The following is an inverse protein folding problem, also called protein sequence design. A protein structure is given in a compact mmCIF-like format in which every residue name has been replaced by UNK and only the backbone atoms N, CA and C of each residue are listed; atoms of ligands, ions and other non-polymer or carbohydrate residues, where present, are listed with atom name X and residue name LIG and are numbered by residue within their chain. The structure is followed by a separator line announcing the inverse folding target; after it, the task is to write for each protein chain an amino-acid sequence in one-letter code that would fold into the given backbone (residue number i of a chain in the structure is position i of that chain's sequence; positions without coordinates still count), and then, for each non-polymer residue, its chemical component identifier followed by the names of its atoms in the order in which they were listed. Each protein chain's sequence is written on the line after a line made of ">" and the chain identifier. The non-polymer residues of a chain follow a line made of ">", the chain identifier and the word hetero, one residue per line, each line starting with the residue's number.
data_IF_209449228431
#
_entry.id   IF_209449228431
#
_cell.length_a   1.000
_cell.length_b   1.000
_cell.length_c   1.000
_cell.angle_alpha   90.00
_cell.angle_beta   90.00
_cell.angle_gamma   90.00
#
_symmetry.space_group_name_H-M   'P 1'
#
loop_
_entity.id
_entity.type
_entity.pdbx_description
1 polymer ?
#
# COMPACT_ATOMS: atom_id res chain seq x y z
N UNK A 1 10.60 -1.28 -30.79
CA UNK A 1 9.55 -1.98 -29.32
C UNK A 1 9.89 -1.07 -28.13
N UNK A 2 9.93 -0.63 -27.50
CA UNK A 2 9.65 0.58 -26.14
C UNK A 2 9.47 -0.31 -24.99
N UNK A 3 11.11 -0.54 -24.38
CA UNK A 3 10.72 -1.00 -22.98
C UNK A 3 11.11 -0.30 -21.64
N UNK A 4 9.81 0.39 -21.18
CA UNK A 4 10.21 1.44 -20.49
C UNK A 4 9.58 0.87 -18.73
N UNK A 5 10.37 0.61 -17.99
CA UNK A 5 10.11 0.25 -16.86
C UNK A 5 9.83 1.52 -15.61
N UNK A 6 8.87 1.31 -14.92
CA UNK A 6 8.75 2.63 -14.07
C UNK A 6 8.83 2.22 -12.60
N UNK A 7 9.74 2.29 -11.51
CA UNK A 7 9.32 2.43 -10.62
C UNK A 7 9.13 3.67 -9.56
N UNK A 8 7.67 2.91 -8.95
CA UNK A 8 7.46 3.67 -7.95
C UNK A 8 7.37 3.27 -6.52
N UNK A 9 8.18 3.49 -6.23
CA UNK A 9 8.02 3.69 -4.41
C UNK A 9 7.04 4.54 -3.36
N UNK A 10 6.57 4.10 -2.54
CA UNK A 10 5.64 4.37 -1.30
C UNK A 10 5.53 3.90 -0.17
N UNK A 11 5.83 4.87 0.79
CA UNK A 11 5.71 4.36 2.40
C UNK A 11 4.40 4.91 2.72
N UNK A 12 4.36 3.22 3.95
CA UNK A 12 2.82 3.69 4.46
C UNK A 12 3.33 3.45 6.04
N UNK A 13 2.56 4.30 6.86
CA UNK A 13 2.32 4.69 8.08
C UNK A 13 1.32 3.27 8.37
N UNK A 14 1.06 2.52 9.38
CA UNK A 14 0.26 1.96 9.75
C UNK A 14 0.30 1.71 11.50
N UNK A 15 -0.97 2.07 12.15
CA UNK A 15 -1.21 1.60 13.22
C UNK A 15 -1.94 0.00 13.48
N UNK A 16 -1.29 -0.61 14.06
CA UNK A 16 -1.97 -2.00 14.53
C UNK A 16 -2.14 -2.76 15.82
N UNK A 17 -3.49 -3.52 16.13
CA UNK A 17 -3.21 -3.61 17.32
C UNK A 17 -2.82 -5.14 17.59
N UNK A 18 -2.23 -5.69 18.64
CA UNK A 18 -1.45 -6.98 18.68
C UNK A 18 -2.23 -8.16 18.64
N UNK A 19 -3.87 -8.11 18.87
CA UNK A 19 -4.81 -8.86 19.45
C UNK A 19 -5.15 -9.19 17.69
N UNK A 20 -5.26 -9.28 16.93
CA UNK A 20 -5.37 -9.45 15.17
C UNK A 20 -4.45 -9.63 14.37
N UNK A 21 -4.73 -11.07 13.64
CA UNK A 21 -4.02 -11.05 12.39
C UNK A 21 -3.47 -10.22 11.44
N UNK A 22 -2.49 -9.46 11.36
CA UNK A 22 -2.15 -8.30 10.84
C UNK A 22 -1.88 -8.27 8.84
N UNK A 23 -3.00 -8.77 8.22
CA UNK A 23 -3.27 -8.76 7.17
C UNK A 23 -3.80 -7.21 6.40
N UNK A 24 -3.13 -7.03 5.77
CA UNK A 24 -3.12 -5.44 4.92
C UNK A 24 -3.35 -5.81 3.27
N UNK A 25 -4.48 -5.76 2.85
CA UNK A 25 -4.62 -5.69 1.31
C UNK A 25 -4.33 -4.02 0.96
N UNK A 26 -3.35 -4.14 -0.03
CA UNK A 26 -3.18 -2.36 -1.15
C UNK A 26 -3.23 -3.00 -2.23
N UNK A 27 -4.35 -2.50 -2.71
CA UNK A 27 -5.30 -2.71 -4.14
C UNK A 27 -4.64 -0.99 -5.09
N UNK A 28 -4.46 -1.87 -6.36
CA UNK A 28 -4.02 -0.95 -6.87
C UNK A 28 -5.08 -0.74 -8.18
N UNK A 29 -5.40 0.86 -8.52
CA UNK A 29 -6.64 1.78 -9.35
C UNK A 29 -6.23 1.84 -10.30
N UNK A 30 -6.48 1.63 -11.73
CA UNK A 30 -6.57 2.79 -13.10
C UNK A 30 -7.69 3.74 -13.04
N UNK A 31 -6.86 4.73 -13.16
CA UNK A 31 -7.89 5.81 -13.27
C UNK A 31 -7.75 6.35 -14.80
N UNK A 32 -9.01 6.25 -15.74
CA UNK A 32 -8.81 7.23 -17.15
C UNK A 32 -9.09 8.53 -16.90
N UNK A 33 -7.84 9.30 -16.77
CA UNK A 33 -8.48 10.60 -17.33
C UNK A 33 -8.09 11.65 -18.38
N UNK A 34 -9.60 12.24 -18.84
CA UNK A 34 -9.00 13.07 -20.32
C UNK A 34 -8.00 14.14 -19.86
N UNK A 35 -7.86 14.71 -18.90
CA UNK A 35 -6.98 15.66 -18.35
C UNK A 35 -6.16 15.10 -16.77
N UNK A 36 -5.14 14.72 -16.52
CA UNK A 36 -4.74 14.22 -15.47
C UNK A 36 -4.28 15.53 -14.21
N UNK A 37 -4.84 15.24 -13.01
CA UNK A 37 -4.54 16.28 -12.16
C UNK A 37 -2.97 16.25 -12.22
N UNK A 38 -2.30 17.39 -11.75
CA UNK A 38 -0.69 17.61 -11.57
C UNK A 38 -0.57 17.68 -10.15
N UNK A 39 -1.49 17.20 -9.31
CA UNK A 39 -1.49 17.17 -7.49
C UNK A 39 -2.24 15.80 -6.97
N UNK A 40 -1.77 14.76 -6.34
CA UNK A 40 -2.44 13.78 -5.28
C UNK A 40 -3.61 14.18 -4.97
N UNK A 41 -4.80 13.91 -5.75
CA UNK A 41 -5.74 14.64 -5.46
C UNK A 41 -6.84 12.92 -4.78
N UNK A 42 -7.11 12.86 -3.59
CA UNK A 42 -7.51 12.17 -3.12
C UNK A 42 -8.48 11.32 -4.39
N UNK A 43 -8.06 9.97 -5.13
CA UNK A 43 -8.94 9.85 -5.63
C UNK A 43 -10.42 9.46 -5.78
N UNK A 44 -11.45 9.81 -6.22
CA UNK A 44 -12.59 9.18 -5.79
C UNK A 44 -12.72 7.92 -5.99
N UNK A 45 -12.72 6.87 -4.88
CA UNK A 45 -12.96 5.71 -5.78
C UNK A 45 -14.00 4.82 -5.97
N UNK A 46 -14.90 5.96 -6.47
CA UNK A 46 -16.36 4.98 -7.04
C UNK A 46 -16.35 5.24 -8.23
N UNK A 47 -14.97 6.12 -8.82
CA UNK A 47 -15.01 6.32 -10.65
C UNK A 47 -13.05 5.27 -10.47
N UNK A 48 -12.91 4.33 -10.14
CA UNK A 48 -11.67 3.51 -9.53
C UNK A 48 -11.89 2.53 -9.92
N UNK A 49 -11.17 1.61 -11.25
CA UNK A 49 -10.92 0.33 -11.55
C UNK A 49 -10.29 -0.38 -10.85
N UNK A 50 -10.49 -1.41 -10.08
CA UNK A 50 -9.58 -1.71 -9.58
C UNK A 50 -8.50 -3.49 -10.37
N UNK A 51 -7.23 -2.84 -10.89
CA UNK A 51 -6.61 -4.24 -11.37
C UNK A 51 -5.62 -4.90 -11.25
N UNK A 52 -5.27 -4.44 -9.91
CA UNK A 52 -4.07 -6.09 -9.43
C UNK A 52 -4.35 -5.54 -7.41
N UNK A 53 -4.45 -6.19 -6.76
CA UNK A 53 -3.50 -6.07 -5.52
C UNK A 53 -2.79 -7.41 -4.89
N UNK A 54 -2.36 -6.55 -3.63
CA UNK A 54 -1.54 -7.36 -3.08
C UNK A 54 -2.06 -7.57 -1.15
N UNK A 55 -2.04 -9.15 -0.86
CA UNK A 55 -2.14 -8.88 0.72
C UNK A 55 -1.07 -9.51 1.17
N UNK A 56 -1.10 -8.46 2.42
CA UNK A 56 0.54 -8.39 3.45
C UNK A 56 0.42 -8.95 4.28
N UNK A 57 0.54 -10.07 4.61
CA UNK A 57 0.62 -11.06 6.24
C UNK A 57 1.62 -10.15 6.98
N UNK A 58 1.75 -9.20 7.66
CA UNK A 58 2.61 -8.53 8.57
C UNK A 58 2.88 -9.30 9.83
N UNK A 59 2.08 -10.68 10.07
CA UNK A 59 2.32 -11.08 11.42
C UNK A 59 3.33 -11.71 11.82
N UNK A 60 4.01 -11.77 11.15
CA UNK A 60 5.78 -12.29 11.28
C UNK A 60 6.21 -11.44 11.90
N UNK A 61 5.87 -9.91 11.67
CA UNK A 61 6.99 -9.04 12.37
C UNK A 61 6.62 -8.78 13.56
N UNK A 62 7.35 -8.88 14.55
CA UNK A 62 8.22 -9.09 15.89
C UNK A 62 7.39 -7.32 16.30
N UNK A 63 6.63 -7.03 17.11
CA UNK A 63 6.16 -6.00 17.47
C UNK A 63 6.92 -5.24 18.20
N UNK A 64 7.67 -5.91 19.35
CA UNK A 64 8.74 -5.67 19.76
C UNK A 64 9.89 -4.71 20.06
N UNK A 65 9.58 -3.19 20.65
CA UNK A 65 10.36 -2.15 20.18
C UNK A 65 9.65 -1.44 19.06
N UNK A 66 9.09 -1.42 18.69
CA UNK A 66 7.77 -0.33 17.70
C UNK A 66 7.32 0.73 18.52
N UNK A 67 7.31 1.68 18.30
CA UNK A 67 6.54 2.63 18.96
C UNK A 67 4.91 2.72 19.05
N UNK A 68 5.05 2.59 20.33
CA UNK A 68 3.22 1.84 20.34
C UNK A 68 2.23 3.47 20.98
N UNK A 69 0.85 3.61 20.92
CA UNK A 69 0.01 4.07 21.83
C UNK A 69 -1.28 3.28 22.43
N UNK A 70 -1.37 3.58 23.51
CA UNK A 70 -2.60 2.48 24.40
C UNK A 70 -3.83 3.85 24.15
N UNK A 71 -4.81 3.34 23.76
CA UNK A 71 -5.69 4.17 24.39
C UNK A 71 -6.40 4.05 25.44
N UNK A 72 -7.75 4.73 25.61
CA UNK A 72 -8.17 5.40 27.02
C UNK A 72 -9.04 3.83 27.55
N UNK A 73 -9.44 2.62 26.54
CA UNK A 73 -9.80 1.54 26.77
C UNK A 73 -8.74 0.52 27.06
N UNK A 74 -7.35 0.84 26.82
CA UNK A 74 -6.39 -0.30 27.31
C UNK A 74 -5.81 -1.22 26.35
N UNK A 75 -6.36 -0.74 25.28
CA UNK A 75 -5.74 -1.09 23.65
C UNK A 75 -4.31 -1.03 23.75
N UNK A 76 -3.41 -1.45 23.10
CA UNK A 76 -2.29 -0.98 22.67
C UNK A 76 -2.35 -0.97 20.75
N UNK A 77 -1.99 -0.16 20.46
CA UNK A 77 -1.76 0.12 18.83
C UNK A 77 0.11 0.44 18.72
N UNK A 78 0.54 -0.61 17.71
CA UNK A 78 1.99 -0.22 17.34
C UNK A 78 2.02 0.44 16.04
N UNK A 79 3.13 0.70 15.66
CA UNK A 79 3.54 2.24 14.64
C UNK A 79 4.14 1.23 13.72
N UNK A 80 3.96 1.16 12.39
CA UNK A 80 5.01 0.27 11.05
C UNK A 80 4.70 1.18 9.87
N UNK A 81 6.12 1.00 10.09
CA UNK A 81 6.19 1.54 8.43
C UNK A 81 6.06 0.23 7.22
N UNK A 82 5.69 0.23 6.20
CA UNK A 82 5.75 -0.53 5.06
C UNK A 82 6.38 0.23 3.74
N UNK A 83 7.37 -0.13 3.32
CA UNK A 83 7.40 0.75 1.79
C UNK A 83 7.20 -0.40 1.01
N UNK A 84 6.23 -0.25 0.11
CA UNK A 84 5.07 -0.39 -1.43
C UNK A 84 6.14 -0.50 -2.56
N UNK A 85 6.98 -1.28 -3.33
CA UNK A 85 7.49 -1.05 -4.56
C UNK A 85 6.53 -1.53 -5.50
N UNK A 86 6.46 -0.93 -6.68
CA UNK A 86 5.67 -1.22 -7.58
C UNK A 86 6.20 -0.84 -9.13
N UNK A 87 6.69 -2.21 -10.03
CA UNK A 87 7.01 -1.93 -11.24
C UNK A 87 6.18 -2.13 -12.14
N UNK A 88 5.70 -0.89 -13.29
CA UNK A 88 5.23 -0.92 -14.26
C UNK A 88 5.57 -1.26 -14.98
N UNK A 89 5.64 -2.09 -15.93
CA UNK A 89 6.39 -3.00 -17.47
C UNK A 89 5.28 -2.33 -18.86
N UNK A 90 5.62 -1.34 -19.04
CA UNK A 90 4.57 -1.43 -20.53
C UNK A 90 4.22 -1.94 -21.97
N UNK A 91 6.19 -2.75 -21.73
CA UNK A 91 5.92 -3.67 -22.94
C UNK A 91 5.02 -5.03 -22.74
N UNK A 92 4.53 -4.86 -21.61
CA UNK A 92 3.87 -6.40 -21.38
C UNK A 92 2.46 -6.46 -20.83
N UNK A 93 2.29 -4.97 -20.15
CA UNK A 93 0.90 -5.09 -19.52
C UNK A 93 1.23 -5.34 -18.35
N UNK A 94 2.20 -5.84 -18.21
CA UNK A 94 2.25 -5.99 -16.55
C UNK A 94 2.42 -5.27 -15.43
N UNK A 95 1.85 -5.46 -14.21
CA UNK A 95 2.31 -4.69 -13.45
C UNK A 95 2.65 -5.90 -12.22
N UNK A 96 3.89 -5.48 -11.16
CA UNK A 96 4.48 -6.06 -10.47
C UNK A 96 4.56 -5.47 -9.18
N UNK A 97 4.16 -5.97 -7.86
CA UNK A 97 3.65 -5.52 -6.68
C UNK A 97 4.69 -6.06 -5.52
N UNK A 98 5.95 -5.21 -5.30
CA UNK A 98 7.02 -5.97 -4.03
C UNK A 98 6.66 -5.27 -2.72
N UNK A 99 6.68 -5.68 -1.42
CA UNK A 99 6.27 -5.00 -0.13
C UNK A 99 7.79 -5.22 0.45
N UNK A 100 7.89 -4.57 1.27
CA UNK A 100 9.21 -4.52 2.33
C UNK A 100 9.08 -3.73 3.03
#
# INVERSE_FOLDING_TARGET
>A
MYEESFNYTRRFELLHSSDQALIKTITVYSADRKTPPTSCEKADKSKLTPIDYVNLNLSPIPLDGHPHLTDAEGKTYYQIYVDVTTILCLKKGELNIECR
#
